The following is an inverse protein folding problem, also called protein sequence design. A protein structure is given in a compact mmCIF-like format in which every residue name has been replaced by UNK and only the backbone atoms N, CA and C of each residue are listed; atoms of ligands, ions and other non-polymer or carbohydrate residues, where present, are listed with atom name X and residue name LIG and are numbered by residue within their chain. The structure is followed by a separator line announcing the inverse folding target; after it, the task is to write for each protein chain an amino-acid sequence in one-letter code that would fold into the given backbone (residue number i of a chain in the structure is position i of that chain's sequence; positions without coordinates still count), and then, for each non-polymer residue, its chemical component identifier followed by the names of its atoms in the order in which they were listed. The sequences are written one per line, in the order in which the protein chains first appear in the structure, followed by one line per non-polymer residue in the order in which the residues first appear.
data_IF_343371078007
#
_entry.id   IF_343371078007
#
_cell.length_a   1.000
_cell.length_b   1.000
_cell.length_c   1.000
_cell.angle_alpha   90.00
_cell.angle_beta   90.00
_cell.angle_gamma   90.00
#
_symmetry.space_group_name_H-M   'P 1'
#
loop_
_entity.id
_entity.type
_entity.pdbx_description
1 polymer ?
#
# COMPACT_ATOMS: atom_id res chain seq x y z
N UNK A 1 -43.40 6.49 -13.30
CA UNK A 1 -44.08 5.27 -12.58
C UNK A 1 -43.30 3.84 -13.48
N UNK A 2 -42.66 3.82 -14.01
CA UNK A 2 -41.67 2.74 -14.50
C UNK A 2 -40.29 2.28 -13.76
N UNK A 3 -39.87 3.60 -13.27
CA UNK A 3 -38.53 3.80 -12.71
C UNK A 3 -38.74 2.85 -11.67
N UNK A 4 -39.55 3.17 -10.64
CA UNK A 4 -39.70 2.72 -9.53
C UNK A 4 -39.71 1.26 -9.21
N UNK A 5 -40.82 0.29 -10.67
CA UNK A 5 -40.73 -0.91 -10.73
C UNK A 5 -39.65 -1.55 -11.21
N UNK A 6 -38.53 -1.01 -12.10
CA UNK A 6 -37.59 -1.37 -12.34
C UNK A 6 -36.55 -1.54 -11.14
N UNK A 7 -36.51 -0.71 -10.64
CA UNK A 7 -35.67 -0.77 -9.45
C UNK A 7 -35.93 -1.90 -8.71
N UNK A 8 -36.98 -2.17 -8.04
CA UNK A 8 -37.68 -3.21 -7.09
C UNK A 8 -37.14 -4.76 -8.00
N UNK A 9 -37.57 -4.63 -9.25
CA UNK A 9 -36.98 -5.78 -9.54
C UNK A 9 -35.33 -6.63 -9.40
N UNK A 10 -34.65 -4.97 -9.60
CA UNK A 10 -33.04 -5.21 -9.84
C UNK A 10 -32.61 -5.49 -8.24
N UNK A 11 -33.46 -5.07 -7.20
CA UNK A 11 -32.63 -5.68 -5.77
C UNK A 11 -33.42 -6.89 -5.37
N UNK A 12 -34.29 -7.86 -6.32
CA UNK A 12 -34.77 -8.62 -5.86
C UNK A 12 -34.26 -10.25 -6.52
N UNK A 13 -33.25 -9.50 -7.41
CA UNK A 13 -32.10 -10.50 -7.84
C UNK A 13 -30.66 -10.47 -7.31
N UNK A 14 -30.30 -10.01 -6.15
CA UNK A 14 -29.33 -10.11 -5.32
C UNK A 14 -29.22 -11.22 -4.63
N UNK A 15 -28.41 -12.31 -5.38
CA UNK A 15 -28.70 -13.86 -4.47
C UNK A 15 -27.06 -13.63 -3.37
N UNK A 16 -27.50 -14.03 -2.13
CA UNK A 16 -26.32 -14.25 -1.18
C UNK A 16 -26.32 -16.11 -1.16
N UNK A 17 -24.93 -16.90 -1.41
CA UNK A 17 -24.60 -17.90 -1.05
C UNK A 17 -23.56 -18.06 -0.55
N UNK A 18 -23.68 -18.87 0.62
CA UNK A 18 -22.51 -19.47 0.94
C UNK A 18 -22.01 -20.53 0.60
N UNK A 19 -20.32 -20.73 0.64
CA UNK A 19 -19.67 -21.90 1.28
C UNK A 19 -18.40 -21.62 2.02
N UNK A 20 -17.50 -20.91 0.73
CA UNK A 20 -15.63 -20.51 1.48
C UNK A 20 -16.03 -18.84 0.67
N UNK A 21 -15.63 -17.95 1.48
CA UNK A 21 -14.74 -16.75 0.83
C UNK A 21 -15.82 -15.15 0.79
N UNK A 22 -15.60 -14.82 1.78
CA UNK A 22 -16.13 -13.20 1.91
C UNK A 22 -17.39 -12.63 1.55
N UNK A 23 -18.32 -13.04 2.30
CA UNK A 23 -20.18 -12.55 1.73
C UNK A 23 -20.08 -11.42 3.75
N UNK A 24 -19.77 -10.03 3.14
CA UNK A 24 -20.54 -9.16 4.43
C UNK A 24 -21.93 -9.20 4.47
N UNK A 25 -21.83 -9.70 5.25
CA UNK A 25 -24.02 -9.80 5.55
C UNK A 25 -24.18 -8.98 6.35
N UNK A 26 -24.65 -7.95 5.35
CA UNK A 26 -25.85 -7.08 5.47
C UNK A 26 -27.70 -6.76 5.50
N UNK A 27 -27.90 -6.16 6.40
CA UNK A 27 -29.13 -5.72 6.52
C UNK A 27 -29.85 -4.64 5.15
N UNK A 28 -30.41 -5.55 4.11
CA UNK A 28 -30.97 -4.95 3.05
C UNK A 28 -31.56 -3.76 3.08
N UNK A 29 -32.65 -3.46 4.30
CA UNK A 29 -33.49 -2.92 4.06
C UNK A 29 -32.69 -1.31 4.82
N UNK A 30 -31.61 -1.34 6.10
CA UNK A 30 -31.00 -0.72 6.61
C UNK A 30 -29.83 -0.01 5.72
N UNK A 31 -29.46 -0.61 4.74
CA UNK A 31 -28.67 -0.22 4.01
C UNK A 31 -29.25 0.74 3.06
N UNK A 32 -30.55 0.26 2.82
CA UNK A 32 -31.55 1.02 1.90
C UNK A 32 -31.68 2.35 2.40
N UNK A 33 -32.22 2.46 3.37
CA UNK A 33 -32.57 3.72 4.09
C UNK A 33 -31.17 4.54 3.86
N UNK A 34 -29.84 4.17 4.83
CA UNK A 34 -28.85 4.59 4.87
C UNK A 34 -28.07 5.17 3.78
N UNK A 35 -28.28 4.23 2.35
CA UNK A 35 -27.45 4.51 1.57
C UNK A 35 -28.06 3.94 0.05
N UNK A 36 -29.50 5.12 -0.27
CA UNK A 36 -30.27 4.62 -1.46
C UNK A 36 -29.20 4.43 -2.65
N UNK A 37 -28.38 5.68 -2.57
CA UNK A 37 -27.37 5.64 -4.37
C UNK A 37 -26.78 4.51 -4.17
N UNK A 38 -26.28 4.37 -3.22
CA UNK A 38 -25.24 3.12 -3.17
C UNK A 38 -25.42 2.22 -3.80
N UNK A 39 -26.65 1.28 -3.16
CA UNK A 39 -27.74 0.10 -3.67
C UNK A 39 -27.97 0.22 -5.22
N UNK A 40 -28.25 1.38 -5.19
CA UNK A 40 -28.38 1.31 -6.93
C UNK A 40 -27.45 1.22 -8.05
N UNK A 41 -26.46 1.82 -7.39
CA UNK A 41 -25.11 1.72 -8.04
C UNK A 41 -24.45 0.17 -7.93
N UNK A 42 -24.53 -0.61 -6.51
CA UNK A 42 -24.18 -1.84 -6.82
C UNK A 42 -25.12 -2.62 -7.80
N UNK A 43 -26.29 -2.77 -7.22
CA UNK A 43 -27.10 -3.26 -8.10
C UNK A 43 -27.12 -3.23 -9.41
N UNK A 44 -27.20 -1.56 -9.97
CA UNK A 44 -26.76 -1.28 -11.50
C UNK A 44 -25.79 -1.72 -12.13
N UNK A 45 -24.71 -1.86 -11.32
CA UNK A 45 -22.91 -2.45 -11.69
C UNK A 45 -22.52 -1.16 -12.18
N UNK A 46 -23.08 -0.31 -12.12
CA UNK A 46 -22.22 1.06 -11.91
C UNK A 46 -20.77 1.46 -11.97
N UNK A 47 -20.07 1.33 -12.46
CA UNK A 47 -18.31 1.57 -12.49
C UNK A 47 -18.04 -0.08 -11.67
N UNK A 48 -18.46 -1.36 -11.93
CA UNK A 48 -17.80 -1.91 -11.23
C UNK A 48 -16.33 -2.79 -11.88
N UNK A 49 -15.40 -2.78 -10.90
CA UNK A 49 -14.33 -3.65 -11.49
C UNK A 49 -14.40 -4.58 -11.00
N UNK A 50 -14.67 -5.94 -12.01
CA UNK A 50 -13.73 -6.97 -11.81
C UNK A 50 -12.70 -7.80 -11.60
N UNK A 51 -12.42 -8.18 -10.14
CA UNK A 51 -10.91 -8.61 -9.58
C UNK A 51 -11.08 -10.19 -10.16
N UNK A 52 -10.40 -10.35 -10.94
CA UNK A 52 -10.20 -11.51 -11.65
C UNK A 52 -9.35 -12.80 -11.09
N UNK A 53 -8.93 -12.34 -9.93
CA UNK A 53 -7.59 -13.18 -8.86
C UNK A 53 -7.46 -12.32 -7.78
N UNK A 54 -7.24 -12.85 -6.77
CA UNK A 54 -6.98 -12.04 -5.24
C UNK A 54 -5.69 -13.31 -4.93
N UNK A 55 -4.61 -12.62 -5.11
CA UNK A 55 -3.29 -13.23 -4.49
C UNK A 55 -3.26 -13.36 -2.76
N UNK A 56 -3.98 -14.22 -2.38
CA UNK A 56 -3.87 -14.35 -1.03
C UNK A 56 -2.92 -15.48 -0.65
N UNK A 57 -1.05 -14.43 -0.29
CA UNK A 57 -0.36 -14.40 -0.98
C UNK A 57 0.53 -15.04 0.66
N UNK A 58 0.46 -16.02 1.23
CA UNK A 58 1.34 -16.95 2.29
C UNK A 58 2.79 -17.13 2.00
N UNK A 59 2.82 -16.82 0.66
CA UNK A 59 4.46 -17.07 0.02
C UNK A 59 4.88 -16.38 -0.74
N UNK A 60 5.47 -15.14 -0.60
CA UNK A 60 5.23 -13.99 -1.33
C UNK A 60 6.17 -14.89 -2.75
N UNK A 61 5.44 -14.97 -3.87
CA UNK A 61 6.14 -15.30 -5.54
C UNK A 61 6.07 -13.94 -6.09
N UNK A 62 6.85 -13.30 -6.14
CA UNK A 62 7.05 -11.91 -6.87
C UNK A 62 7.01 -12.51 -8.28
N UNK A 63 5.26 -12.15 -8.27
CA UNK A 63 5.37 -12.04 -10.18
C UNK A 63 5.80 -10.51 -10.19
N UNK A 64 6.78 -10.50 -11.16
CA UNK A 64 7.27 -9.42 -11.55
C UNK A 64 6.13 -8.41 -12.65
N UNK A 65 5.37 -8.00 -12.32
CA UNK A 65 4.79 -7.01 -12.84
C UNK A 65 5.42 -5.94 -12.95
N UNK A 66 5.92 -5.61 -14.24
CA UNK A 66 6.41 -4.32 -14.96
C UNK A 66 5.63 -2.93 -13.78
N UNK A 67 6.07 -2.52 -12.57
CA UNK A 67 5.48 -1.63 -11.57
C UNK A 67 5.85 -0.53 -12.20
N UNK A 68 5.40 0.44 -12.77
CA UNK A 68 5.45 1.86 -13.56
C UNK A 68 6.01 2.83 -12.66
N UNK A 69 6.19 2.57 -11.80
CA UNK A 69 7.58 3.04 -10.80
C UNK A 69 8.68 2.22 -9.94
N UNK A 70 9.45 2.61 -9.88
CA UNK A 70 10.54 1.79 -8.81
C UNK A 70 9.81 1.89 -7.61
N UNK A 71 9.99 0.87 -6.86
CA UNK A 71 9.92 0.12 -5.51
C UNK A 71 10.10 1.09 -4.58
N UNK A 72 11.07 1.98 -4.68
CA UNK A 72 11.96 2.72 -3.64
C UNK A 72 10.79 3.78 -3.54
N UNK A 73 9.77 4.55 -4.42
CA UNK A 73 8.85 5.23 -4.26
C UNK A 73 7.33 4.60 -4.23
N UNK A 74 7.44 3.27 -4.39
CA UNK A 74 5.68 3.05 -4.06
C UNK A 74 6.28 2.61 -2.35
N UNK A 75 6.76 1.98 -2.06
CA UNK A 75 7.08 1.22 -0.51
C UNK A 75 8.42 1.71 0.10
N UNK A 76 8.71 2.57 0.58
CA UNK A 76 10.13 3.23 1.05
C UNK A 76 10.28 2.38 2.22
N UNK A 77 11.53 1.39 2.38
CA UNK A 77 11.98 0.90 3.22
C UNK A 77 12.82 1.31 4.46
N UNK A 78 13.23 0.77 5.42
CA UNK A 78 13.59 1.18 6.88
C UNK A 78 15.04 2.14 6.42
N UNK A 79 15.47 1.51 5.53
CA UNK A 79 16.98 2.14 5.04
C UNK A 79 16.59 3.28 3.74
N UNK A 80 15.71 3.90 3.37
CA UNK A 80 14.97 4.55 2.91
C UNK A 80 14.86 5.70 3.52
N UNK A 81 14.47 5.56 5.30
CA UNK A 81 14.06 6.78 5.94
C UNK A 81 15.39 6.94 6.68
N UNK A 82 16.08 6.16 7.21
CA UNK A 82 17.53 6.68 7.64
C UNK A 82 18.89 7.14 6.78
N UNK A 83 18.24 6.94 5.22
CA UNK A 83 19.31 7.73 4.36
C UNK A 83 19.27 9.27 4.50
N UNK A 84 17.88 9.58 4.86
CA UNK A 84 17.75 11.35 5.01
C UNK A 84 17.50 11.81 5.96
N UNK A 85 18.18 10.74 7.14
CA UNK A 85 18.70 11.55 8.59
C UNK A 85 19.68 11.98 8.55
N UNK A 86 20.13 13.30 9.87
CA UNK A 86 21.30 14.17 9.47
C UNK A 86 21.81 13.66 10.48
N UNK A 87 21.93 12.82 11.69
CA UNK A 87 22.10 12.22 13.73
C UNK A 87 22.00 11.28 13.68
N UNK A 88 22.30 10.58 14.26
CA UNK A 88 22.45 8.96 14.45
C UNK A 88 20.82 9.02 15.33
N UNK A 89 20.53 10.11 16.18
CA UNK A 89 19.59 10.07 17.40
C UNK A 89 18.11 10.48 16.71
N UNK A 90 18.32 11.24 15.60
CA UNK A 90 16.92 10.78 14.61
C UNK A 90 16.74 9.49 14.25
N UNK A 91 17.72 9.06 13.32
CA UNK A 91 17.87 7.97 13.06
C UNK A 91 17.57 6.24 13.79
N UNK A 92 17.94 7.05 15.52
CA UNK A 92 17.90 5.64 16.59
C UNK A 92 15.81 5.92 16.91
N UNK A 93 15.63 7.17 16.66
CA UNK A 93 14.32 7.49 16.52
C UNK A 93 13.03 7.27 15.89
N UNK A 94 13.65 6.85 14.30
CA UNK A 94 13.02 6.58 12.95
C UNK A 94 12.80 4.63 13.30
N UNK A 95 14.02 3.89 13.83
CA UNK A 95 13.97 2.57 13.81
C UNK A 95 13.20 2.17 15.37
N UNK A 96 13.16 3.08 16.45
CA UNK A 96 11.94 2.66 17.27
C UNK A 96 10.37 2.80 16.96
N UNK A 97 10.78 3.81 15.90
CA UNK A 97 8.97 4.38 15.33
C UNK A 97 8.82 3.11 14.39
N UNK A 98 9.89 2.55 13.58
CA UNK A 98 9.63 1.78 12.54
C UNK A 98 9.40 0.32 13.37
N UNK A 99 10.34 -0.31 14.50
CA UNK A 99 10.15 -1.28 15.50
C UNK A 99 8.67 -1.38 16.23
N UNK A 100 8.00 -0.02 16.50
CA UNK A 100 6.69 0.21 17.33
C UNK A 100 5.26 -0.26 16.07
N UNK A 101 5.74 0.33 14.97
CA UNK A 101 4.70 0.10 14.21
C UNK A 101 4.84 -1.81 13.03
N UNK A 102 5.32 -2.24 13.78
CA UNK A 102 5.81 -3.91 13.47
C UNK A 102 6.71 -3.74 11.61
N UNK A 103 6.83 -2.64 11.25
CA UNK A 103 7.38 -2.23 9.90
C UNK A 103 8.71 -2.75 9.73
N UNK A 104 9.27 -3.21 10.30
CA UNK A 104 10.78 -3.81 11.01
C UNK A 104 10.59 -5.12 11.85
N UNK A 105 11.55 -6.36 11.56
CA UNK A 105 11.43 -7.43 12.52
C UNK A 105 12.61 -6.77 13.59
N UNK A 106 12.60 -7.70 15.00
CA UNK A 106 13.95 -6.94 15.90
C UNK A 106 14.78 -7.47 15.41
N UNK A 107 15.19 -8.53 14.39
CA UNK A 107 17.01 -8.73 14.13
C UNK A 107 16.96 -7.61 13.30
N UNK A 108 16.25 -6.95 12.48
CA UNK A 108 16.66 -5.88 11.57
C UNK A 108 16.87 -4.74 12.27
N UNK A 109 15.98 -3.71 13.38
CA UNK A 109 16.18 -3.23 14.11
C UNK A 109 17.66 -3.04 14.47
N UNK A 110 17.74 -4.34 15.49
CA UNK A 110 19.19 -4.44 16.65
C UNK A 110 20.47 -4.43 15.10
N UNK A 111 20.35 -5.20 14.16
CA UNK A 111 21.21 -4.77 13.18
C UNK A 111 21.65 -3.28 12.41
N UNK A 112 20.50 -2.58 12.26
CA UNK A 112 20.64 -1.27 12.07
C UNK A 112 21.22 -0.95 13.30
N UNK A 113 20.87 -0.59 14.25
CA UNK A 113 21.16 0.11 15.77
C UNK A 113 22.75 -0.38 15.94
N UNK A 114 22.87 -1.46 15.79
CA UNK A 114 24.75 -1.95 15.91
C UNK A 114 25.53 -1.50 14.81
N UNK A 115 24.58 -1.09 13.56
CA UNK A 115 25.62 -0.36 12.72
C UNK A 115 25.69 1.22 12.61
N UNK A 116 24.44 1.84 13.20
CA UNK A 116 24.81 3.03 13.12
C UNK A 116 25.26 3.66 14.21
N UNK A 117 25.52 2.51 15.60
CA UNK A 117 26.75 3.46 16.30
C UNK A 117 27.74 2.81 16.68
N UNK A 118 28.58 2.06 15.84
CA UNK A 118 29.65 1.81 15.58
C UNK A 118 30.35 3.09 14.44
N UNK A 119 32.07 2.86 14.40
CA UNK A 119 32.69 3.72 13.89
C UNK A 119 32.37 5.08 13.34
N UNK A 120 32.28 5.38 12.48
CA UNK A 120 31.38 6.80 12.24
C UNK A 120 30.53 7.38 11.85
N UNK A 121 29.96 6.07 12.48
CA UNK A 121 28.20 5.65 12.83
C UNK A 121 27.01 6.02 11.53
N UNK A 122 26.07 6.69 11.65
CA UNK A 122 25.17 7.20 10.30
C UNK A 122 25.84 7.69 9.25
N UNK A 123 27.14 7.92 9.65
CA UNK A 123 27.48 8.80 7.91
C UNK A 123 27.84 7.59 6.69
N UNK A 124 28.35 6.77 8.06
CA UNK A 124 28.78 5.08 6.83
C UNK A 124 28.18 4.60 6.38
N UNK A 125 26.79 4.51 7.50
CA UNK A 125 25.48 3.56 7.25
C UNK A 125 24.76 4.27 5.95
N UNK A 126 24.97 5.45 5.78
CA UNK A 126 24.15 5.91 4.85
C UNK A 126 25.33 5.73 3.20
N UNK A 127 26.41 6.06 3.00
CA UNK A 127 27.69 5.66 2.41
C UNK A 127 27.33 4.57 2.10
N UNK A 128 27.26 3.42 2.84
CA UNK A 128 27.58 1.63 2.51
C UNK A 128 25.98 1.81 1.91
N UNK A 129 25.04 2.09 2.19
CA UNK A 129 23.23 2.45 1.41
C UNK A 129 23.11 3.03 0.55
N UNK A 130 24.53 3.68 -0.54
CA UNK A 130 23.85 4.46 -1.66
C UNK A 130 23.99 5.77 -1.53
N UNK A 131 24.60 6.61 -0.17
CA UNK A 131 24.63 8.21 0.08
C UNK A 131 23.44 8.79 0.49
N UNK A 132 23.24 9.74 1.14
CA UNK A 132 22.01 10.66 1.32
C UNK A 132 21.28 10.99 0.25
N UNK A 133 20.10 10.77 1.05
CA UNK A 133 18.83 11.07 -0.11
C UNK A 133 18.71 12.77 0.39
N UNK A 134 19.37 13.66 -0.42
CA UNK A 134 19.18 14.90 -0.21
C UNK A 134 17.51 15.43 -0.70
N UNK A 135 17.09 16.50 -0.25
CA UNK A 135 16.03 17.40 -1.02
C UNK A 135 15.93 17.15 -2.61
N UNK A 136 14.79 17.01 -2.96
CA UNK A 136 14.49 16.50 -4.32
C UNK A 136 15.22 15.48 -5.20
N UNK A 137 16.06 14.33 -4.16
CA UNK A 137 16.52 13.34 -4.42
C UNK A 137 15.89 12.07 -5.61
N UNK A 138 14.48 12.09 -4.95
CA UNK A 138 13.55 11.23 -6.18
C UNK A 138 13.47 11.45 -7.59
N UNK A 139 13.37 13.39 -7.35
CA UNK A 139 13.02 13.88 -8.75
C UNK A 139 14.41 14.17 -9.38
N UNK A 140 15.61 14.35 -9.06
CA UNK A 140 16.77 14.16 -9.76
C UNK A 140 16.93 12.28 -10.35
N UNK A 141 16.61 11.71 -9.15
CA UNK A 141 16.81 10.28 -9.39
C UNK A 141 15.82 9.66 -10.97
N UNK A 142 14.51 10.14 -10.60
CA UNK A 142 13.54 9.93 -11.72
C UNK A 142 12.88 10.09 -12.91
N UNK A 143 13.12 11.56 -12.75
CA UNK A 143 12.29 12.83 -13.48
C UNK A 143 13.02 12.43 -15.29
N UNK A 144 13.85 11.61 -15.36
CA UNK A 144 13.92 11.55 -17.13
C UNK A 144 13.51 9.93 -17.44
N UNK A 145 13.15 8.84 -16.24
CA UNK A 145 12.78 8.09 -16.26
C UNK A 145 11.66 7.55 -17.17
N UNK A 146 10.69 9.07 -16.49
CA UNK A 146 9.41 8.85 -16.87
C UNK A 146 8.98 9.11 -18.18
N UNK A 147 9.80 10.04 -18.92
CA UNK A 147 9.84 10.95 -20.04
C UNK A 147 10.15 9.92 -21.52
N UNK A 148 10.54 8.76 -21.45
CA UNK A 148 11.25 7.67 -22.45
C UNK A 148 10.39 6.67 -22.12
N UNK A 149 9.11 6.01 -21.64
CA UNK A 149 8.37 5.40 -21.33
C UNK A 149 6.94 5.85 -21.66
N UNK A 150 6.97 6.94 -22.25
CA UNK A 150 5.54 7.14 -23.02
C UNK A 150 5.99 7.95 -24.28
N UNK A 151 7.12 7.15 -24.75
CA UNK A 151 7.13 7.50 -25.83
C UNK A 151 6.95 6.10 -27.07
#
# INVERSE_FOLDING_TARGET
MERKNKNKEIINKLKVENEEGLTVSYEKDELKEKFPYLITEIAGKKKSLKIDSIENNTESTQLKVEKPYPDELINPTAIDFLRRCTNNNEALSILDYLLKQEEISEKDYNSFKNQILKGEGLKTFIDKHGGFKSHGYYEKKYRNVTQNKIK
#
